data_IF_847777491450
#
_entry.id   IF_847777491450
#
_cell.length_a   1.000
_cell.length_b   1.000
_cell.length_c   1.000
_cell.angle_alpha   90.00
_cell.angle_beta   90.00
_cell.angle_gamma   90.00
#
_symmetry.space_group_name_H-M   'P 1'
#
loop_
_entity.id
_entity.type
_entity.pdbx_description
1 polymer ?
#
# COMPACT_ATOMS: atom_id res chain seq x y z
N UNK A 1 -5.71 13.03 -22.85
CA UNK A 1 -5.74 12.56 -21.35
C UNK A 1 -6.14 10.86 -21.54
N UNK A 2 -5.38 10.15 -21.01
CA UNK A 2 -5.01 8.65 -21.58
C UNK A 2 -6.01 8.02 -20.97
N UNK A 3 -7.08 7.88 -20.76
CA UNK A 3 -8.63 7.22 -20.13
C UNK A 3 -7.87 6.51 -18.70
N UNK A 4 -7.24 6.94 -17.68
CA UNK A 4 -6.99 6.40 -16.42
C UNK A 4 -7.64 6.06 -15.54
N UNK A 5 -8.32 5.25 -15.02
CA UNK A 5 -9.74 5.24 -14.49
C UNK A 5 -9.50 4.95 -12.71
N UNK A 6 -7.80 3.98 -12.55
CA UNK A 6 -7.70 3.73 -11.33
C UNK A 6 -6.53 3.51 -11.10
N UNK A 7 -6.05 4.14 -10.25
CA UNK A 7 -5.04 3.37 -9.18
C UNK A 7 -4.38 1.80 -8.61
N UNK A 8 -3.93 1.06 -8.63
CA UNK A 8 -3.62 0.38 -7.42
C UNK A 8 -2.09 0.44 -6.58
N UNK A 9 -2.02 0.57 -5.39
CA UNK A 9 -0.98 1.09 -4.64
C UNK A 9 -0.54 0.11 -3.53
N UNK A 10 0.57 -0.99 -3.85
CA UNK A 10 1.07 -1.64 -2.38
C UNK A 10 1.27 -0.67 -1.28
N UNK A 11 0.89 -0.78 0.01
CA UNK A 11 0.95 0.14 0.89
C UNK A 11 1.45 -0.65 2.28
N UNK A 12 2.57 -0.88 2.91
CA UNK A 12 2.39 -1.92 3.79
C UNK A 12 2.93 -1.41 4.72
N UNK A 13 3.20 0.03 5.34
CA UNK A 13 3.51 0.82 6.18
C UNK A 13 3.68 2.03 5.95
N UNK A 14 3.51 2.66 7.07
CA UNK A 14 3.70 3.99 6.87
C UNK A 14 4.76 4.39 7.46
N UNK A 15 5.39 3.96 8.26
CA UNK A 15 6.91 4.35 8.81
C UNK A 15 7.80 4.23 7.94
N UNK A 16 8.40 5.32 7.59
CA UNK A 16 9.67 5.62 7.15
C UNK A 16 10.90 4.64 6.93
N UNK A 17 11.11 4.27 8.54
CA UNK A 17 12.35 3.12 8.46
C UNK A 17 11.63 1.75 7.68
N UNK A 18 10.78 1.08 8.34
CA UNK A 18 10.38 -0.02 7.94
C UNK A 18 9.85 0.15 6.69
N UNK A 19 9.65 0.81 6.04
CA UNK A 19 9.10 1.46 4.34
C UNK A 19 10.47 1.04 3.84
N UNK A 20 11.83 2.02 3.92
CA UNK A 20 13.20 1.73 3.76
C UNK A 20 13.27 0.22 3.81
N UNK A 21 13.24 -0.45 4.75
CA UNK A 21 13.59 -1.42 4.90
C UNK A 21 12.73 -2.82 4.41
N UNK A 22 11.87 -2.09 3.99
CA UNK A 22 10.68 -3.06 2.48
C UNK A 22 11.50 -2.77 1.18
N UNK A 23 10.89 -1.50 0.70
CA UNK A 23 11.33 -1.35 -0.80
C UNK A 23 12.55 -0.57 -0.83
N UNK A 24 13.70 -1.05 0.15
CA UNK A 24 14.89 -0.40 -0.08
C UNK A 24 15.63 1.03 -0.49
N UNK A 25 14.57 1.89 -0.46
CA UNK A 25 14.28 3.48 -0.76
C UNK A 25 13.81 4.01 0.17
N UNK A 26 13.92 5.42 -0.10
CA UNK A 26 13.78 6.55 0.66
C UNK A 26 12.66 7.63 0.18
N UNK A 27 11.87 6.83 -0.54
CA UNK A 27 10.49 7.84 -1.38
C UNK A 27 9.11 7.96 -0.25
N UNK A 28 9.25 7.49 0.91
CA UNK A 28 7.66 6.76 1.27
C UNK A 28 6.78 8.80 1.21
N UNK A 29 7.69 9.46 1.44
CA UNK A 29 6.94 10.71 1.50
C UNK A 29 6.07 10.62 -0.07
N UNK A 30 7.14 11.23 -0.97
CA UNK A 30 6.56 10.94 -2.38
C UNK A 30 5.34 10.14 -2.77
N UNK A 31 5.64 8.79 -2.20
CA UNK A 31 4.12 8.02 -2.43
C UNK A 31 3.11 8.37 -1.95
N UNK A 32 3.14 8.84 -0.64
CA UNK A 32 1.80 9.20 0.32
C UNK A 32 1.28 10.63 -0.79
N UNK A 33 2.16 11.32 -1.35
CA UNK A 33 1.87 12.40 -1.78
C UNK A 33 1.45 12.04 -2.94
N UNK A 34 1.75 11.45 -3.88
CA UNK A 34 1.08 10.95 -5.16
C UNK A 34 -0.58 10.18 -4.74
N UNK A 35 -0.75 9.73 -3.64
CA UNK A 35 -1.52 9.10 -3.48
C UNK A 35 -3.08 10.46 -2.75
N UNK A 36 -1.99 11.43 -2.01
CA UNK A 36 -3.47 12.38 -1.73
C UNK A 36 -3.41 13.29 -3.32
N UNK A 37 -2.91 13.32 -4.24
CA UNK A 37 -3.12 13.77 -5.41
C UNK A 37 -4.25 13.23 -5.99
N UNK A 38 -4.14 11.77 -5.97
CA UNK A 38 -5.25 10.45 -6.58
C UNK A 38 -6.45 11.29 -6.21
N UNK A 39 -6.77 11.07 -4.33
CA UNK A 39 -7.50 11.64 -3.65
C UNK A 39 -8.22 12.92 -4.51
N UNK A 40 -7.40 14.10 -4.61
CA UNK A 40 -7.63 15.18 -5.00
C UNK A 40 -8.21 15.39 -5.80
N UNK A 41 -7.77 14.49 -7.64
CA UNK A 41 -8.15 14.34 -8.62
C UNK A 41 -9.61 13.86 -8.92
N UNK A 42 -9.63 13.02 -7.52
CA UNK A 42 -10.94 12.10 -7.98
C UNK A 42 -10.38 10.79 -8.72
N UNK A 43 -9.61 10.65 -8.81
CA UNK A 43 -8.67 8.94 -9.26
C UNK A 43 -8.98 8.49 -8.07
N UNK A 44 -9.92 6.76 -8.57
CA UNK A 44 -10.10 5.98 -7.86
C UNK A 44 -8.93 5.28 -7.35
N UNK A 45 -8.73 4.88 -5.92
CA UNK A 45 -7.87 4.42 -5.79
C UNK A 45 -7.80 3.31 -4.80
N UNK A 46 -7.00 2.05 -4.49
CA UNK A 46 -7.02 0.95 -4.39
C UNK A 46 -5.74 0.54 -3.90
N UNK A 47 -5.45 0.31 -2.61
CA UNK A 47 -4.48 -0.11 -1.31
C UNK A 47 -4.44 -1.81 -1.46
N UNK A 48 -3.07 -2.07 -1.47
CA UNK A 48 -2.75 -3.78 -1.50
C UNK A 48 -2.26 -3.53 0.04
N UNK A 49 -2.72 -4.11 0.77
CA UNK A 49 -2.25 -3.99 2.45
C UNK A 49 -1.88 -5.68 2.94
N UNK A 50 -0.58 -6.10 2.45
CA UNK A 50 0.13 -7.63 3.43
C UNK A 50 -0.25 -7.53 4.15
N UNK A 51 -0.91 -8.19 5.19
CA UNK A 51 -0.81 -8.42 6.65
C UNK A 51 -0.01 -9.25 7.25
N UNK A 52 1.38 -8.62 7.81
CA UNK A 52 2.32 -9.54 8.75
C UNK A 52 2.04 -9.43 9.76
N UNK A 53 3.02 -10.45 10.94
CA UNK A 53 3.62 -10.04 12.15
C UNK A 53 4.23 -8.83 12.33
N UNK A 54 4.90 -8.61 11.61
CA UNK A 54 5.73 -7.49 11.29
C UNK A 54 5.15 -5.86 11.29
N UNK A 55 4.00 -5.86 10.70
CA UNK A 55 3.46 -4.54 10.59
C UNK A 55 1.92 -4.68 11.27
N UNK A 56 1.56 -5.56 11.74
CA UNK A 56 -0.10 -5.62 12.43
C UNK A 56 -0.19 -4.85 13.40
N UNK A 57 0.65 -3.95 13.60
CA UNK A 57 0.77 -2.99 14.76
C UNK A 57 0.38 -1.50 13.85
N UNK A 58 1.01 -1.46 12.72
CA UNK A 58 0.35 -0.50 11.96
C UNK A 58 -1.42 -0.65 11.16
N UNK A 59 -2.15 -1.81 11.46
CA UNK A 59 -3.19 -2.26 10.42
C UNK A 59 -4.17 -0.84 10.81
N UNK A 60 -4.56 -0.38 11.92
CA UNK A 60 -5.69 0.80 12.28
C UNK A 60 -5.20 1.95 11.38
N UNK A 61 -3.86 2.26 11.84
CA UNK A 61 -3.02 3.51 10.98
C UNK A 61 -3.41 3.60 9.40
N UNK A 62 -3.05 2.38 9.04
CA UNK A 62 -3.35 1.92 7.53
C UNK A 62 -4.62 1.96 7.06
N UNK A 63 -5.70 1.89 7.73
CA UNK A 63 -7.46 1.53 7.82
C UNK A 63 -7.67 3.14 7.52
N UNK A 64 -7.62 3.95 8.99
CA UNK A 64 -7.60 5.44 8.64
C UNK A 64 -7.05 6.19 7.21
N UNK A 65 -5.91 5.84 7.41
CA UNK A 65 -5.13 6.80 6.49
C UNK A 65 -5.82 6.66 4.98
N UNK A 66 -6.07 5.17 4.50
CA UNK A 66 -7.39 4.65 3.47
C UNK A 66 -8.08 5.82 4.05
N UNK A 67 -9.53 5.35 4.86
CA UNK A 67 -10.28 6.43 4.81
C UNK A 67 -9.98 7.74 4.52
N UNK A 68 -9.29 8.40 5.11
CA UNK A 68 -8.74 9.77 5.01
C UNK A 68 -8.18 9.92 3.10
N UNK A 69 -7.90 9.11 2.52
CA UNK A 69 -7.95 9.04 1.15
C UNK A 69 -8.65 8.86 0.14
N UNK A 70 -10.03 8.69 0.84
CA UNK A 70 -11.03 7.91 0.11
C UNK A 70 -10.77 6.95 -1.00
N UNK A 71 -9.53 5.92 0.01
CA UNK A 71 -9.16 4.97 -1.13
C UNK A 71 -9.94 3.74 -0.32
N UNK A 72 -10.08 2.36 -1.17
CA UNK A 72 -10.19 0.89 -1.19
C UNK A 72 -9.34 0.12 -0.36
N UNK A 73 -9.19 -1.01 0.69
CA UNK A 73 -8.38 -1.36 1.18
C UNK A 73 -8.64 -3.30 0.91
N UNK A 74 -7.61 -3.49 -0.17
CA UNK A 74 -7.67 -4.94 -0.13
C UNK A 74 -6.53 -5.81 0.99
N UNK A 75 -6.86 -6.30 1.48
CA UNK A 75 -6.31 -6.90 2.77
C UNK A 75 -5.87 -8.51 2.30
N UNK A 76 -4.22 -8.43 2.05
CA UNK A 76 -3.65 -9.95 1.43
C UNK A 76 -2.82 -10.86 2.40
N UNK A 77 -2.46 -12.43 2.06
CA UNK A 77 -2.11 -12.43 3.10
C UNK A 77 -0.48 -12.72 2.42
N UNK A 78 0.51 -12.70 3.31
CA UNK A 78 1.90 -14.01 2.78
C UNK A 78 1.82 -14.80 2.43
N UNK A 79 1.93 -14.82 0.87
CA UNK A 79 2.23 -16.30 0.73
C UNK A 79 3.78 -16.70 0.71
N UNK A 80 4.53 -17.63 0.85
CA UNK A 80 5.85 -18.31 0.67
C UNK A 80 5.63 -19.06 -0.77
N UNK A 81 7.38 -19.32 -1.35
CA UNK A 81 7.88 -19.89 -2.82
C UNK A 81 6.54 -21.21 -2.42
N UNK A 82 6.65 -21.97 -1.43
CA UNK A 82 6.36 -23.36 -1.32
C UNK A 82 4.91 -23.27 -1.11
N UNK A 83 4.13 -22.65 -0.67
CA UNK A 83 2.41 -22.42 -0.76
C UNK A 83 2.18 -21.78 -2.02
N UNK A 84 3.12 -21.34 -3.01
CA UNK A 84 2.22 -20.91 -4.47
C UNK A 84 2.86 -22.20 -5.17
N UNK A 85 3.80 -23.50 -4.94
CA UNK A 85 3.94 -24.70 -5.64
C UNK A 85 5.00 -24.20 -6.63
N UNK A 86 5.96 -23.48 -6.46
CA UNK A 86 7.24 -22.86 -7.00
C UNK A 86 8.27 -23.15 -6.56
N UNK A 87 9.24 -23.90 -6.97
CA UNK A 87 10.36 -25.00 -6.59
C UNK A 87 11.54 -23.73 -7.47
N UNK A 88 11.99 -22.97 -7.07
CA UNK A 88 13.65 -22.48 -7.99
C UNK A 88 14.86 -23.01 -7.62
#
# INVERSE_FOLDING_TARGET
>A
MAGLGSVTVSVNTLNRARYIALVGQDNLTDVIEGIRICRDVGLSTLFNYTLMKSNIDEFDSILRFAEEMRAKVKIMELHNESDLGLQF
#
